data_IF_340480927450
#
_entry.id   IF_340480927450
#
_cell.length_a   1.000
_cell.length_b   1.000
_cell.length_c   1.000
_cell.angle_alpha   90.00
_cell.angle_beta   90.00
_cell.angle_gamma   90.00
#
_symmetry.space_group_name_H-M   'P 1'
#
loop_
_entity.id
_entity.type
_entity.pdbx_description
1 polymer ?
#
# COMPACT_ATOMS: atom_id res chain seq x y z
N UNK A 1 1.45 28.96 27.22
CA UNK A 1 0.91 27.34 28.02
C UNK A 1 -0.27 27.10 27.58
N UNK A 2 -1.10 27.31 27.57
CA UNK A 2 -2.61 26.95 27.64
C UNK A 2 -2.94 26.84 25.49
N UNK A 3 -2.84 27.47 25.53
CA UNK A 3 -2.87 27.63 23.96
C UNK A 3 -2.10 26.50 23.24
N UNK A 4 -0.83 26.68 23.50
CA UNK A 4 0.25 26.00 22.78
C UNK A 4 -0.26 24.27 23.02
N UNK A 5 -0.41 24.09 24.17
CA UNK A 5 -0.89 22.86 24.54
C UNK A 5 -2.05 22.30 23.92
N UNK A 6 -2.87 23.11 23.61
CA UNK A 6 -4.51 22.58 22.62
C UNK A 6 -3.66 22.41 21.27
N UNK A 7 -2.74 23.47 20.94
CA UNK A 7 -2.66 22.94 19.09
C UNK A 7 -1.42 22.14 19.29
N UNK A 8 -0.95 21.69 19.96
CA UNK A 8 -0.21 20.50 20.25
C UNK A 8 -1.13 19.07 20.36
N UNK A 9 -1.93 19.42 21.01
CA UNK A 9 -2.88 17.82 21.18
C UNK A 9 -4.02 17.84 20.00
N UNK A 10 -4.71 19.28 19.45
CA UNK A 10 -5.38 18.77 18.36
C UNK A 10 -4.21 18.37 16.89
N UNK A 11 -3.11 19.34 17.18
CA UNK A 11 -1.96 18.42 15.82
C UNK A 11 -1.73 17.47 16.19
N UNK A 12 -1.34 16.61 17.00
CA UNK A 12 -1.39 15.24 17.18
C UNK A 12 -2.85 14.60 17.37
N UNK A 13 -3.66 14.56 17.59
CA UNK A 13 -5.07 13.66 17.53
C UNK A 13 -5.11 14.12 16.06
N UNK A 14 -4.82 14.76 15.07
CA UNK A 14 -5.86 14.80 13.67
C UNK A 14 -4.37 13.77 12.98
N UNK A 15 -2.83 14.24 13.24
CA UNK A 15 -2.09 12.96 12.51
C UNK A 15 -2.47 12.27 12.86
N UNK A 16 -2.62 11.17 14.10
CA UNK A 16 -2.73 9.81 14.94
C UNK A 16 -4.02 9.65 13.86
N UNK A 17 -5.50 10.27 13.94
CA UNK A 17 -6.82 9.73 13.48
C UNK A 17 -6.71 9.72 12.23
N UNK A 18 -5.92 10.22 11.28
CA UNK A 18 -5.92 10.27 9.63
C UNK A 18 -5.06 9.31 9.49
N UNK A 19 -4.30 9.44 10.39
CA UNK A 19 -2.87 7.72 9.44
C UNK A 19 -4.00 6.88 9.68
N UNK A 20 -4.68 6.37 10.98
CA UNK A 20 -5.39 5.31 11.29
C UNK A 20 -6.37 5.08 10.26
N UNK A 21 -7.15 6.00 10.36
CA UNK A 21 -8.17 6.16 9.61
C UNK A 21 -8.45 5.80 8.00
N UNK A 22 -7.03 6.43 7.51
CA UNK A 22 -6.56 6.10 5.69
C UNK A 22 -5.75 5.21 5.51
N UNK A 23 -6.62 3.56 4.95
CA UNK A 23 -5.53 2.59 4.73
C UNK A 23 -4.57 2.92 3.54
N UNK A 24 -4.45 4.40 3.00
CA UNK A 24 -3.63 4.14 1.88
C UNK A 24 -2.23 4.73 2.94
N UNK A 25 -2.12 4.89 4.18
CA UNK A 25 -1.08 5.16 4.76
C UNK A 25 -0.82 4.29 5.73
N UNK A 26 -1.14 3.14 5.69
CA UNK A 26 -0.31 1.70 6.04
C UNK A 26 -0.26 0.82 5.45
N UNK A 27 -1.66 0.37 4.37
CA UNK A 27 -1.71 -0.17 3.43
C UNK A 27 -0.36 -0.41 2.33
N UNK A 28 0.04 0.66 1.86
CA UNK A 28 0.96 -0.16 0.60
C UNK A 28 2.27 -0.21 1.87
N UNK A 29 2.89 0.21 2.77
CA UNK A 29 4.11 -0.03 3.86
C UNK A 29 3.76 -2.02 4.16
N UNK A 30 2.94 -2.19 4.52
CA UNK A 30 2.72 -4.16 5.00
C UNK A 30 2.21 -4.42 3.61
N UNK A 31 1.80 -4.24 2.48
CA UNK A 31 1.65 -5.30 1.34
C UNK A 31 3.37 -5.50 0.69
N UNK A 32 3.98 -3.56 1.21
CA UNK A 32 5.01 -3.69 0.73
C UNK A 32 6.03 -5.01 1.53
N UNK A 33 5.98 -4.98 3.06
CA UNK A 33 6.93 -5.60 4.39
C UNK A 33 6.77 -7.47 3.73
N UNK A 34 5.10 -7.62 3.53
CA UNK A 34 4.87 -8.85 3.19
C UNK A 34 5.25 -9.32 1.99
N UNK A 35 5.42 -8.61 1.05
CA UNK A 35 5.50 -8.83 -0.25
C UNK A 35 7.57 -9.01 -0.57
N UNK A 36 8.05 -8.51 0.28
CA UNK A 36 9.77 -8.30 0.59
C UNK A 36 10.17 -8.95 1.50
N UNK A 37 9.18 -9.44 2.37
CA UNK A 37 9.51 -10.23 3.84
C UNK A 37 10.83 -9.50 4.67
N UNK A 38 10.57 -7.98 4.96
CA UNK A 38 11.03 -7.11 5.62
C UNK A 38 10.80 -7.47 7.17
N UNK A 39 12.15 -7.17 7.83
CA UNK A 39 11.98 -7.57 9.41
C UNK A 39 11.53 -6.54 9.57
N UNK A 40 10.58 -6.28 10.99
CA UNK A 40 10.02 -5.48 11.28
C UNK A 40 10.48 -4.14 11.71
N UNK A 41 11.57 -4.01 12.07
CA UNK A 41 12.76 -2.61 12.30
C UNK A 41 12.71 -1.64 11.30
N UNK A 42 12.66 -2.65 9.61
CA UNK A 42 12.93 -2.62 8.05
C UNK A 42 11.87 -1.52 7.96
N UNK A 43 10.45 -2.29 8.36
CA UNK A 43 9.51 -1.38 8.12
C UNK A 43 9.17 -0.29 8.76
N UNK A 44 9.28 -0.53 10.36
CA UNK A 44 9.28 1.41 11.11
C UNK A 44 10.14 2.20 10.66
N UNK A 45 11.52 2.07 10.30
CA UNK A 45 12.17 3.03 9.24
C UNK A 45 12.01 3.45 8.40
N UNK A 46 11.44 2.86 7.44
CA UNK A 46 11.09 3.26 6.13
C UNK A 46 9.57 4.10 6.34
N UNK A 47 9.09 3.53 7.01
CA UNK A 47 7.45 4.08 7.18
C UNK A 47 7.72 5.30 7.60
N UNK A 48 8.38 5.30 8.89
CA UNK A 48 8.55 6.98 9.35
C UNK A 48 9.63 7.73 8.92
N UNK A 49 10.24 7.24 7.65
CA UNK A 49 11.20 8.01 6.85
C UNK A 49 10.49 8.62 5.67
N UNK A 50 9.23 7.75 5.22
CA UNK A 50 8.36 8.41 4.08
C UNK A 50 7.24 9.27 5.23
N UNK A 51 6.63 9.01 6.23
CA UNK A 51 6.14 9.65 6.90
C UNK A 51 6.44 11.23 7.34
N UNK A 52 7.73 11.14 7.97
CA UNK A 52 8.47 12.55 7.55
C UNK A 52 8.62 13.55 6.35
N UNK A 53 9.27 12.50 5.53
CA UNK A 53 9.52 13.12 3.80
C UNK A 53 8.19 13.45 3.56
N UNK A 54 6.69 12.85 3.94
CA UNK A 54 5.51 13.11 3.13
C UNK A 54 5.27 14.87 3.83
N UNK A 55 5.52 14.76 5.48
CA UNK A 55 5.34 15.95 6.21
C UNK A 55 5.95 17.11 5.89
N UNK A 56 6.93 16.75 5.63
CA UNK A 56 7.86 18.05 5.34
C UNK A 56 7.89 18.53 3.63
N UNK A 57 7.61 17.78 2.91
CA UNK A 57 6.93 17.77 0.96
C UNK A 57 5.68 18.86 1.38
N UNK A 58 4.96 18.55 2.03
CA UNK A 58 3.84 19.34 2.45
C UNK A 58 3.67 20.30 2.44
N UNK A 59 4.42 20.83 3.96
CA UNK A 59 5.10 21.62 4.44
C UNK A 59 5.76 22.53 3.32
N UNK A 60 6.73 22.15 2.84
CA UNK A 60 7.75 22.57 1.71
C UNK A 60 6.50 23.41 0.49
N UNK A 61 5.52 22.20 0.12
CA UNK A 61 5.14 22.94 -1.24
C UNK A 61 3.83 23.93 -0.86
N UNK A 62 3.88 23.81 0.54
CA UNK A 62 2.46 25.00 1.72
C UNK A 62 3.43 26.65 1.08
N UNK A 63 4.46 26.19 1.96
CA UNK A 63 5.45 27.43 1.93
C UNK A 63 5.86 27.73 0.87
N UNK A 64 6.23 27.61 -0.45
CA UNK A 64 6.54 27.88 -1.78
C UNK A 64 5.27 28.75 -2.24
N UNK A 65 4.20 28.15 -2.12
CA UNK A 65 2.84 28.21 -2.24
C UNK A 65 2.39 29.69 -1.46
N UNK A 66 2.59 29.64 -0.37
CA UNK A 66 2.38 31.43 0.13
C UNK A 66 3.57 32.15 -0.37
N UNK A 67 4.98 31.96 -0.68
CA UNK A 67 5.56 32.80 -1.04
C UNK A 67 5.62 32.96 -2.54
N UNK A 68 3.99 32.35 -3.43
CA UNK A 68 4.21 32.36 -4.59
C UNK A 68 2.92 33.37 -4.68
N UNK A 69 2.57 33.97 -3.42
CA UNK A 69 1.55 34.43 -3.19
C UNK A 69 -0.22 33.79 -3.54
N UNK A 70 0.18 32.48 -3.61
CA UNK A 70 -1.20 32.03 -3.19
C UNK A 70 -2.04 32.21 -1.74
N UNK A 71 -3.26 32.09 -2.35
CA UNK A 71 -4.01 32.57 -0.71
C UNK A 71 -4.38 30.53 -0.43
N UNK A 72 -4.48 30.62 0.71
CA UNK A 72 -4.57 29.25 1.59
C UNK A 72 -5.87 28.91 0.60
N UNK A 73 -7.02 29.25 0.70
CA UNK A 73 -7.88 28.42 -0.24
C UNK A 73 -7.53 27.94 -1.46
N UNK A 74 -6.59 28.61 -2.17
CA UNK A 74 -6.22 28.24 -3.50
C UNK A 74 -5.34 26.99 -3.06
N UNK A 75 -4.35 27.02 -2.24
CA UNK A 75 -3.33 25.80 -1.32
C UNK A 75 -4.22 24.60 -1.24
N UNK A 76 -5.24 24.79 -0.59
CA UNK A 76 -6.26 23.75 0.12
C UNK A 76 -7.48 22.51 -1.56
N UNK A 77 -7.71 23.77 -2.22
CA UNK A 77 -8.57 23.45 -3.74
C UNK A 77 -7.06 22.16 -4.29
N UNK A 78 -5.66 22.68 -4.22
CA UNK A 78 -5.09 21.60 -5.42
C UNK A 78 -4.95 20.70 -4.40
N UNK A 79 -5.05 20.79 -2.98
CA UNK A 79 -4.23 19.80 -2.13
C UNK A 79 -5.80 18.73 -1.97
N UNK A 80 -6.98 19.54 -1.76
CA UNK A 80 -8.29 18.86 -2.17
C UNK A 80 -8.33 17.90 -3.50
N UNK A 81 -7.53 18.65 -4.57
CA UNK A 81 -7.37 17.89 -5.58
C UNK A 81 -6.62 16.43 -5.84
N UNK A 82 -5.67 16.32 -5.50
CA UNK A 82 -4.37 15.40 -5.64
C UNK A 82 -5.40 14.25 -4.49
N UNK A 83 -6.00 15.13 -3.23
CA UNK A 83 -6.73 13.67 -2.52
C UNK A 83 -7.81 12.83 -3.44
N UNK A 84 -8.81 13.43 -4.18
CA UNK A 84 -9.54 13.09 -5.14
C UNK A 84 -8.95 12.00 -5.80
N UNK A 85 -8.08 12.47 -6.47
CA UNK A 85 -7.26 11.22 -7.60
C UNK A 85 -6.52 10.63 -6.87
N UNK A 86 -6.06 10.72 -6.30
CA UNK A 86 -5.67 9.48 -4.72
C UNK A 86 -6.36 8.36 -4.29
N UNK A 87 -7.84 8.89 -4.07
CA UNK A 87 -8.82 7.89 -3.52
C UNK A 87 -9.59 7.44 -4.76
N UNK A 88 -9.54 7.94 -5.68
CA UNK A 88 -9.91 7.28 -6.99
C UNK A 88 -9.15 6.30 -7.46
N UNK A 89 -7.81 6.50 -7.53
CA UNK A 89 -6.68 5.80 -7.76
C UNK A 89 -6.88 4.13 -6.71
N UNK A 90 -7.19 4.19 -5.48
CA UNK A 90 -7.22 3.63 -5.03
C UNK A 90 -8.06 2.39 -5.19
N UNK A 91 -9.53 3.08 -4.88
CA UNK A 91 -10.94 2.14 -5.54
C UNK A 91 -10.77 1.90 -6.70
N UNK A 92 -9.89 2.30 -7.63
CA UNK A 92 -9.73 1.46 -9.22
C UNK A 92 -8.80 0.37 -8.94
N UNK A 93 -7.50 0.81 -8.38
CA UNK A 93 -7.18 -0.31 -8.02
C UNK A 93 -7.36 -1.25 -7.13
N UNK A 94 -7.95 -1.65 -6.40
CA UNK A 94 -8.92 -2.47 -5.43
C UNK A 94 -9.89 -3.13 -5.81
N UNK A 95 -10.77 -2.46 -6.56
CA UNK A 95 -11.52 -3.31 -7.90
C UNK A 95 -11.12 -3.69 -8.93
N UNK A 96 -10.12 -3.70 -9.58
CA UNK A 96 -9.07 -4.52 -10.26
C UNK A 96 -8.75 -5.17 -9.82
N UNK A 97 -8.31 -5.52 -8.71
CA UNK A 97 -7.58 -6.57 -8.06
C UNK A 97 -8.46 -7.43 -7.39
N UNK A 98 -9.85 -6.93 -7.31
CA UNK A 98 -10.62 -8.12 -6.52
C UNK A 98 -11.76 -8.24 -7.91
N UNK A 99 -11.88 -7.93 -8.63
CA UNK A 99 -11.91 -8.34 -9.99
C UNK A 99 -11.33 -9.73 -10.69
N UNK A 100 -9.87 -9.68 -10.42
CA UNK A 100 -8.82 -10.50 -10.71
C UNK A 100 -9.11 -11.70 -10.21
N UNK A 101 -9.20 -11.37 -8.83
CA UNK A 101 -9.07 -12.48 -7.76
C UNK A 101 -10.57 -13.23 -7.75
N UNK A 102 -11.68 -12.96 -7.98
CA UNK A 102 -12.99 -13.23 -8.21
C UNK A 102 -12.89 -13.91 -9.54
N UNK A 103 -11.92 -13.53 -10.75
CA UNK A 103 -12.20 -14.64 -12.20
C UNK A 103 -10.96 -15.18 -11.85
N UNK A 104 -9.74 -15.44 -11.05
CA UNK A 104 -8.89 -16.57 -10.41
C UNK A 104 -9.75 -17.63 -9.70
N UNK A 105 -10.93 -17.68 -8.70
CA UNK A 105 -11.20 -18.19 -8.07
C UNK A 105 -12.64 -19.16 -8.91
N UNK A 106 -13.08 -18.29 -9.85
CA UNK A 106 -13.79 -18.77 -10.37
C UNK A 106 -13.63 -19.91 -12.11
N UNK A 107 -12.05 -19.42 -11.93
CA UNK A 107 -11.46 -20.23 -12.95
C UNK A 107 -10.69 -21.70 -12.14
N UNK A 108 -10.82 -22.44 -11.11
CA UNK A 108 -10.52 -23.12 -10.18
C UNK A 108 -10.91 -24.41 -11.00
N UNK A 109 -10.79 -25.10 -11.95
CA UNK A 109 -11.08 -25.88 -12.80
C UNK A 109 -10.69 -27.07 -11.85
N UNK A 110 -12.07 -28.47 -11.56
CA UNK A 110 -10.89 -29.60 -11.03
C UNK A 110 -10.78 -30.12 -12.17
N UNK A 111 -9.70 -30.71 -12.10
CA UNK A 111 -8.81 -31.71 -13.12
C UNK A 111 -8.90 -33.22 -11.89
N UNK A 112 -9.53 -34.45 -12.70
CA UNK A 112 -9.06 -35.66 -12.38
C UNK A 112 -8.30 -36.18 -12.80
N UNK A 113 -6.90 -36.79 -12.19
CA UNK A 113 -5.83 -38.05 -12.84
C UNK A 113 -5.47 -39.32 -11.96
N UNK A 114 -5.85 -40.62 -13.20
CA UNK A 114 -5.25 -41.63 -12.62
C UNK A 114 -4.52 -41.65 -11.78
N UNK A 115 -4.38 -42.48 -10.74
CA UNK A 115 -2.71 -42.77 -9.49
C UNK A 115 -3.02 -44.23 -9.76
N UNK A 116 -1.72 -44.61 -9.97
CA UNK A 116 -1.09 -46.21 -9.80
C UNK A 116 -0.47 -46.39 -8.27
N UNK A 117 -0.77 -46.79 -7.64
CA UNK A 117 0.02 -47.15 -6.30
C UNK A 117 0.84 -47.98 -6.00
N UNK A 118 2.06 -48.14 -5.61
CA UNK A 118 2.94 -49.48 -5.68
C UNK A 118 2.76 -50.36 -5.73
N UNK A 119 1.50 -50.69 -4.98
CA UNK A 119 0.68 -52.13 -4.41
C UNK A 119 -0.03 -52.64 -6.18
N UNK A 120 -0.24 -51.63 -7.34
CA UNK A 120 -1.23 -51.98 -8.32
C UNK A 120 -2.41 -51.32 -8.12
N UNK A 121 -2.53 -50.79 -7.05
CA UNK A 121 -4.11 -49.88 -6.96
C UNK A 121 -4.59 -49.16 -7.98
N UNK A 122 -5.57 -48.78 -8.85
CA UNK A 122 -5.44 -47.51 -9.50
C UNK A 122 -6.53 -47.34 -9.16
N UNK A 123 -6.69 -45.62 -9.02
CA UNK A 123 -7.69 -44.89 -8.64
C UNK A 123 -8.04 -43.13 -9.22
N UNK A 124 -9.33 -42.93 -8.99
CA UNK A 124 -9.01 -41.48 -9.71
C UNK A 124 -9.89 -40.55 -8.85
N UNK A 125 -9.12 -39.77 -7.78
CA UNK A 125 -9.63 -38.54 -7.41
C UNK A 125 -9.82 -37.42 -7.52
N UNK A 126 -10.94 -36.79 -7.62
CA UNK A 126 -10.58 -34.59 -7.71
C UNK A 126 -9.68 -34.34 -6.90
N UNK A 127 -8.36 -34.17 -7.12
CA UNK A 127 -8.00 -33.11 -6.67
C UNK A 127 -7.65 -31.63 -7.33
N UNK A 128 -7.58 -30.93 -6.78
CA UNK A 128 -7.26 -29.38 -6.70
C UNK A 128 -5.79 -29.09 -6.10
N UNK A 129 -5.14 -28.81 -7.40
CA UNK A 129 -3.76 -28.38 -7.13
C UNK A 129 -3.69 -26.71 -6.29
N UNK A 130 -4.18 -26.68 -5.11
CA UNK A 130 -4.22 -25.94 -4.51
C UNK A 130 -2.93 -24.89 -4.28
N UNK A 131 -2.08 -24.93 -4.82
CA UNK A 131 -0.86 -25.17 -5.14
C UNK A 131 0.00 -25.38 -5.60
N UNK A 132 0.21 -24.90 -6.53
CA UNK A 132 1.53 -25.20 -7.35
C UNK A 132 2.38 -25.22 -6.46
N UNK A 133 3.57 -26.49 -6.88
CA UNK A 133 4.56 -26.50 -5.84
C UNK A 133 5.46 -25.19 -5.87
N UNK A 134 5.47 -24.77 -4.51
CA UNK A 134 6.30 -23.56 -4.12
C UNK A 134 7.71 -23.72 -4.41
N UNK A 135 8.21 -23.71 -5.91
CA UNK A 135 9.76 -23.39 -5.93
C UNK A 135 10.30 -22.82 -5.50
N UNK A 136 10.55 -22.68 -4.39
CA UNK A 136 11.87 -21.18 -3.72
C UNK A 136 12.42 -20.92 -4.80
N UNK A 137 11.93 -19.57 -5.89
CA UNK A 137 12.92 -19.11 -6.47
C UNK A 137 13.50 -18.83 -5.35
N UNK A 138 15.13 -19.06 -5.17
CA UNK A 138 16.11 -18.47 -4.63
C UNK A 138 16.82 -17.75 -5.64
N UNK A 139 16.03 -16.62 -5.69
CA UNK A 139 16.58 -15.42 -6.45
C UNK A 139 16.36 -14.12 -6.08
N UNK A 140 17.07 -13.19 -5.02
CA UNK A 140 16.12 -12.01 -4.88
C UNK A 140 16.33 -11.12 -6.45
N UNK A 141 15.06 -11.56 -6.76
CA UNK A 141 14.47 -10.23 -7.98
C UNK A 141 14.60 -8.75 -7.24
N UNK A 142 15.93 -8.61 -7.61
CA UNK A 142 16.15 -6.84 -7.10
C UNK A 142 15.17 -5.61 -8.23
N UNK A 143 13.94 -6.09 -7.60
CA UNK A 143 13.16 -4.80 -8.11
C UNK A 143 13.50 -3.43 -7.16
N UNK A 144 14.46 -2.73 -7.65
CA UNK A 144 15.20 -2.16 -6.73
C UNK A 144 14.25 -0.22 -6.93
N UNK A 145 13.46 -0.68 -7.57
CA UNK A 145 12.30 1.01 -8.25
C UNK A 145 11.27 1.29 -7.14
N UNK A 146 10.75 0.01 -6.35
CA UNK A 146 9.62 0.17 -5.66
C UNK A 146 9.52 0.80 -4.21
N UNK A 147 10.92 0.82 -3.69
CA UNK A 147 10.74 1.94 -2.45
C UNK A 147 10.98 3.47 -2.95
N UNK A 148 11.28 3.44 -4.25
CA UNK A 148 11.57 5.21 -4.58
C UNK A 148 9.77 4.99 -5.40
N UNK A 149 9.37 4.18 -5.61
CA UNK A 149 7.94 4.45 -5.89
C UNK A 149 7.10 5.19 -4.75
N UNK A 150 7.14 4.39 -3.62
CA UNK A 150 6.57 4.46 -2.72
C UNK A 150 7.09 6.54 -1.83
N UNK A 151 8.18 6.37 -1.98
CA UNK A 151 9.26 7.99 -1.69
C UNK A 151 8.12 8.93 -2.63
N UNK A 152 8.19 8.33 -3.77
CA UNK A 152 7.48 9.65 -5.08
C UNK A 152 6.05 9.83 -4.52
N UNK A 153 5.28 8.87 -4.63
CA UNK A 153 3.80 8.98 -4.17
C UNK A 153 3.82 9.55 -2.65
N UNK A 154 4.24 9.14 -2.17
CA UNK A 154 4.25 9.61 -0.32
C UNK A 154 4.86 11.58 -0.45
N UNK A 155 5.61 11.19 -1.30
CA UNK A 155 6.15 13.25 -1.11
C UNK A 155 5.62 13.69 -2.41
N UNK A 156 5.37 13.26 -2.97
CA UNK A 156 4.78 14.23 -4.46
C UNK A 156 2.78 14.51 -3.71
N UNK A 157 2.45 13.74 -2.56
CA UNK A 157 1.21 13.65 -2.08
C UNK A 157 -0.28 13.00 -2.68
N UNK A 158 -0.03 12.10 -3.55
CA UNK A 158 -0.83 11.42 -4.07
C UNK A 158 -2.07 10.61 -3.01
N UNK A 159 -1.58 11.13 -1.53
CA UNK A 159 -2.21 10.30 -0.62
C UNK A 159 -2.35 11.07 0.54
N UNK A 160 -3.18 12.46 0.10
CA UNK A 160 -3.35 13.30 0.93
C UNK A 160 -5.07 14.15 0.01
#
# INVERSE_FOLDING_TARGET
>A
MTQDLLVLSTAASIAIVHTLAGPDHYLPFIAMAKARRWPWLKTVWVTAGCGLGHAMGSLVLGLVGVAAGFSLERLADIDGWRGDWAAWGLIAVGLLYAAWGLKRAARTDRHSHLHVHADGTVHAHPHSHRGGHAHVHGAPGRSGLVPWSLFLIFILGLCE
#
